data_IF_760785116738
#
_entry.id   IF_760785116738
#
_cell.length_a   1.000
_cell.length_b   1.000
_cell.length_c   1.000
_cell.angle_alpha   90.00
_cell.angle_beta   90.00
_cell.angle_gamma   90.00
#
_symmetry.space_group_name_H-M   'P 1'
#
loop_
_entity.id
_entity.type
_entity.pdbx_description
1 polymer ?
#
# COMPACT_ATOMS: atom_id res chain seq x y z
N UNK A 1 29.48 -10.46 15.87
CA UNK A 1 29.34 -9.59 17.28
C UNK A 1 28.59 -8.63 17.07
N UNK A 2 28.42 -7.43 15.67
CA UNK A 2 27.45 -7.13 15.09
C UNK A 2 25.63 -7.35 15.47
N UNK A 3 25.95 -8.79 15.06
CA UNK A 3 24.11 -9.42 14.90
C UNK A 3 23.75 -9.50 16.17
N UNK A 4 24.07 -9.34 16.96
CA UNK A 4 24.34 -9.38 18.90
C UNK A 4 23.34 -7.92 19.24
N UNK A 5 24.24 -7.15 19.13
CA UNK A 5 23.80 -5.32 18.90
C UNK A 5 22.51 -4.73 18.30
N UNK A 6 22.24 -5.56 17.39
CA UNK A 6 20.92 -5.07 16.58
C UNK A 6 19.97 -5.87 17.03
N UNK A 7 19.88 -7.06 17.58
CA UNK A 7 18.36 -7.41 18.55
C UNK A 7 18.64 -6.80 19.57
N UNK A 8 19.19 -6.02 20.15
CA UNK A 8 19.09 -5.30 21.54
C UNK A 8 18.13 -3.74 21.18
N UNK A 9 18.34 -3.22 19.78
CA UNK A 9 17.76 -2.44 19.17
C UNK A 9 16.23 -2.13 19.49
N UNK A 10 15.95 -0.71 20.06
CA UNK A 10 14.16 -1.15 19.60
C UNK A 10 13.66 -0.69 18.48
N UNK A 11 12.65 -2.18 18.13
CA UNK A 11 11.95 -2.37 17.08
C UNK A 11 12.05 -1.41 16.28
N UNK A 12 11.59 -0.36 16.68
CA UNK A 12 11.37 1.10 15.25
C UNK A 12 13.05 1.04 14.66
N UNK A 13 13.99 1.22 15.50
CA UNK A 13 15.58 1.40 15.01
C UNK A 13 16.23 0.26 14.02
N UNK A 14 15.54 -0.92 14.36
CA UNK A 14 15.81 -1.84 13.83
C UNK A 14 15.25 -1.90 12.63
N UNK A 15 13.67 -1.73 12.37
CA UNK A 15 13.23 -1.41 11.21
C UNK A 15 13.63 -0.07 9.98
N UNK A 16 13.56 0.94 10.59
CA UNK A 16 14.67 2.09 10.03
C UNK A 16 16.08 1.82 9.35
N UNK A 17 16.70 0.97 10.28
CA UNK A 17 18.05 0.26 9.70
C UNK A 17 17.76 -0.43 8.75
N UNK A 18 16.56 -1.07 8.64
CA UNK A 18 16.53 -2.48 7.64
C UNK A 18 15.94 -1.30 6.03
N UNK A 19 15.10 -0.77 6.42
CA UNK A 19 14.61 -0.41 5.39
C UNK A 19 16.18 0.96 4.78
N UNK A 20 16.32 1.40 5.13
CA UNK A 20 17.81 2.43 5.07
C UNK A 20 18.91 1.46 4.03
N UNK A 21 19.32 0.54 4.49
CA UNK A 21 19.97 -0.33 3.94
C UNK A 21 19.33 -1.28 2.60
N UNK A 22 18.53 -1.52 2.85
CA UNK A 22 17.14 -2.37 1.57
C UNK A 22 17.37 -1.23 0.32
N UNK A 23 17.08 0.23 1.04
CA UNK A 23 16.86 0.88 -0.60
C UNK A 23 18.95 1.38 -0.90
N UNK A 24 19.49 1.43 0.10
CA UNK A 24 20.96 1.46 -0.31
C UNK A 24 21.78 0.91 -0.98
N UNK A 25 21.09 -0.83 -0.66
CA UNK A 25 21.33 -2.01 -1.33
C UNK A 25 20.77 -2.40 -2.81
N UNK A 26 19.59 -1.69 -2.90
CA UNK A 26 18.35 -1.81 -4.24
C UNK A 26 19.31 -0.64 -5.16
N UNK A 27 19.22 0.64 -4.65
CA UNK A 27 19.89 1.75 -5.54
C UNK A 27 20.56 1.78 -6.29
N UNK A 28 22.50 1.19 -5.43
CA UNK A 28 23.26 0.52 -6.06
C UNK A 28 23.20 -0.28 -7.12
N UNK A 29 22.83 -1.39 -6.66
CA UNK A 29 22.37 -2.45 -7.84
C UNK A 29 21.51 -2.22 -8.51
N UNK A 30 20.60 -1.23 -8.47
CA UNK A 30 19.90 -0.47 -9.89
C UNK A 30 21.17 0.30 -10.77
N UNK A 31 21.61 1.02 -10.19
CA UNK A 31 22.61 1.68 -10.66
C UNK A 31 24.09 0.76 -11.57
N UNK A 32 24.30 0.38 -10.57
CA UNK A 32 25.45 -0.52 -11.28
C UNK A 32 25.35 -2.13 -11.93
N UNK A 33 23.76 -2.48 -11.56
CA UNK A 33 23.68 -4.25 -12.09
C UNK A 33 22.60 -3.89 -13.24
N UNK A 34 21.83 -2.93 -12.96
CA UNK A 34 20.67 -2.34 -13.80
C UNK A 34 20.26 -3.10 -15.33
N UNK A 35 21.57 -2.64 -16.18
CA UNK A 35 21.74 -2.59 -17.39
C UNK A 35 21.94 -3.96 -17.75
N UNK A 36 21.28 -5.01 -18.84
CA UNK A 36 21.42 -6.15 -19.57
C UNK A 36 21.16 -5.73 -20.82
N UNK A 37 21.93 -5.97 -21.77
CA UNK A 37 21.53 -6.13 -22.75
C UNK A 37 21.55 -7.62 -23.32
N UNK A 38 21.14 -8.08 -24.10
CA UNK A 38 21.39 -9.94 -24.42
C UNK A 38 20.71 -9.77 -25.64
N UNK A 39 21.61 -10.14 -26.49
CA UNK A 39 21.34 -11.23 -27.75
C UNK A 39 20.98 -12.62 -28.00
N UNK A 40 20.00 -12.84 -28.98
CA UNK A 40 19.50 -14.14 -28.65
C UNK A 40 19.91 -14.40 -29.63
N UNK A 41 20.63 -16.00 -29.36
CA UNK A 41 20.62 -16.97 -29.71
C UNK A 41 20.24 -17.85 -30.83
N UNK A 42 20.43 -17.47 -32.72
CA UNK A 42 18.95 -17.95 -33.34
C UNK A 42 18.24 -19.42 -32.88
N UNK A 43 18.85 -19.96 -32.03
CA UNK A 43 18.66 -21.73 -31.95
C UNK A 43 17.49 -21.38 -30.25
N UNK A 44 17.63 -20.09 -29.79
CA UNK A 44 16.31 -20.20 -29.17
C UNK A 44 15.37 -19.50 -29.44
N UNK A 45 15.27 -18.52 -30.49
CA UNK A 45 14.53 -18.00 -31.09
C UNK A 45 13.18 -19.05 -31.28
N UNK A 46 11.79 -18.71 -31.44
CA UNK A 46 10.55 -19.54 -32.21
C UNK A 46 10.52 -19.48 -33.52
N UNK A 47 9.91 -20.31 -34.15
CA UNK A 47 10.39 -20.60 -35.67
C UNK A 47 9.72 -18.91 -36.25
N UNK A 48 10.66 -18.85 -37.52
CA UNK A 48 9.83 -17.47 -38.11
C UNK A 48 10.65 -16.64 -37.99
N UNK A 49 11.54 -16.37 -36.71
CA UNK A 49 12.79 -15.39 -36.36
C UNK A 49 14.15 -15.53 -36.61
N UNK A 50 14.67 -14.22 -37.19
CA UNK A 50 15.94 -14.60 -37.48
C UNK A 50 17.12 -13.89 -36.26
N UNK A 51 16.87 -13.37 -35.90
CA UNK A 51 17.39 -12.07 -34.81
C UNK A 51 16.66 -11.65 -33.49
N UNK A 52 17.33 -11.64 -32.53
CA UNK A 52 16.21 -10.78 -31.14
C UNK A 52 17.53 -10.95 -30.35
N UNK A 53 17.22 -9.47 -29.75
CA UNK A 53 17.68 -8.26 -28.51
C UNK A 53 16.56 -8.45 -28.06
N UNK A 54 17.05 -8.37 -26.21
CA UNK A 54 16.54 -7.45 -25.29
C UNK A 54 17.52 -6.90 -24.66
N UNK A 55 16.76 -6.05 -23.84
CA UNK A 55 17.27 -4.68 -23.71
C UNK A 55 16.39 -4.67 -21.55
N UNK A 56 17.20 -5.17 -20.91
CA UNK A 56 16.59 -4.92 -19.22
C UNK A 56 17.09 -3.68 -18.66
N UNK A 57 16.51 -2.60 -18.86
CA UNK A 57 16.73 -1.61 -18.05
C UNK A 57 16.32 -1.42 -16.62
N UNK A 58 16.10 -0.56 -15.78
CA UNK A 58 15.51 0.11 -14.71
C UNK A 58 14.33 0.45 -15.10
N UNK A 59 13.52 0.44 -14.59
CA UNK A 59 11.63 0.63 -14.91
C UNK A 59 11.08 0.43 -17.12
N UNK A 60 12.34 -0.23 -17.21
CA UNK A 60 12.12 -0.48 -18.99
C UNK A 60 12.54 -1.48 -19.43
N UNK A 61 11.87 -2.29 -20.06
CA UNK A 61 12.26 -3.50 -20.44
C UNK A 61 12.10 -3.66 -22.20
N UNK A 62 12.97 -3.61 -23.05
CA UNK A 62 12.76 -3.58 -24.88
C UNK A 62 12.96 -5.04 -24.72
N UNK A 63 11.94 -5.33 -25.78
CA UNK A 63 12.33 -6.72 -26.13
C UNK A 63 11.61 -6.92 -28.08
N UNK A 64 12.99 -6.71 -28.72
CA UNK A 64 13.41 -6.53 -30.43
C UNK A 64 13.68 -8.01 -30.96
N UNK A 65 12.55 -8.56 -31.82
CA UNK A 65 12.65 -9.66 -32.40
C UNK A 65 12.40 -9.42 -33.72
N UNK A 66 13.22 -10.04 -35.14
CA UNK A 66 13.74 -10.03 -36.04
C UNK A 66 13.30 -11.29 -36.65
N UNK A 67 12.08 -11.06 -37.80
CA UNK A 67 11.27 -12.10 -38.75
C UNK A 67 12.48 -12.39 -39.61
N UNK A 68 12.50 -13.72 -40.32
CA UNK A 68 12.96 -14.43 -41.58
C UNK A 68 12.59 -13.06 -42.94
N UNK A 69 11.31 -12.75 -42.69
CA UNK A 69 10.86 -11.61 -43.71
C UNK A 69 11.45 -10.60 -43.16
N UNK A 70 12.11 -10.02 -42.64
CA UNK A 70 12.68 -8.53 -42.16
C UNK A 70 11.81 -8.00 -41.69
N UNK A 71 11.02 -8.37 -41.53
CA UNK A 71 10.02 -7.61 -39.96
C UNK A 71 9.84 -7.51 -39.26
N UNK A 72 10.28 -6.59 -38.27
CA UNK A 72 10.62 -6.23 -36.96
C UNK A 72 9.48 -6.51 -35.98
N UNK A 73 9.42 -6.87 -34.94
CA UNK A 73 8.39 -7.09 -33.59
C UNK A 73 9.20 -6.17 -32.39
N UNK A 74 8.56 -5.14 -32.02
CA UNK A 74 9.21 -4.87 -31.04
C UNK A 74 7.69 -4.64 -29.73
N UNK A 75 8.32 -4.87 -28.45
CA UNK A 75 7.29 -4.82 -27.00
C UNK A 75 8.43 -3.96 -26.67
N UNK A 76 7.85 -3.13 -25.46
CA UNK A 76 8.53 -1.98 -24.72
C UNK A 76 7.48 -2.20 -23.63
N UNK A 77 8.09 -2.73 -21.79
CA UNK A 77 7.45 -2.35 -21.14
C UNK A 77 7.49 -1.38 -19.93
N UNK A 78 6.92 -0.68 -19.58
CA UNK A 78 7.48 0.70 -18.61
C UNK A 78 8.03 1.85 -20.03
N UNK A 79 8.96 2.21 -19.39
CA UNK A 79 10.04 3.38 -20.00
C UNK A 79 9.19 4.72 -20.04
N UNK A 80 9.57 5.58 -20.29
CA UNK A 80 9.49 7.32 -20.42
C UNK A 80 8.14 7.68 -21.25
N UNK A 81 7.74 8.68 -21.11
CA UNK A 81 6.42 9.35 -22.42
C UNK A 81 7.15 9.15 -23.84
N UNK A 82 8.13 9.02 -24.55
CA UNK A 82 8.77 9.18 -25.34
C UNK A 82 9.24 7.72 -25.79
N UNK A 83 8.59 6.56 -24.98
CA UNK A 83 8.66 5.40 -25.53
C UNK A 83 7.37 5.02 -25.65
N UNK A 84 6.03 5.81 -25.58
CA UNK A 84 4.91 5.38 -25.96
C UNK A 84 4.39 4.95 -27.53
N UNK A 85 5.36 5.15 -28.18
CA UNK A 85 5.14 5.41 -29.77
C UNK A 85 5.18 3.42 -30.16
N UNK A 86 3.70 2.79 -30.43
CA UNK A 86 3.07 1.52 -30.33
C UNK A 86 4.25 0.30 -30.18
N UNK A 87 2.98 -0.13 -29.30
CA UNK A 87 3.39 -1.74 -28.84
C UNK A 87 4.05 -1.40 -27.19
N UNK A 88 3.88 -0.38 -26.61
CA UNK A 88 4.26 -0.24 -25.04
C UNK A 88 2.73 -0.98 -24.17
N UNK A 89 3.52 -1.47 -22.75
CA UNK A 89 2.83 -1.95 -22.47
C UNK A 89 3.10 -1.67 -20.81
N UNK A 90 2.21 -1.62 -20.25
CA UNK A 90 2.19 -1.03 -18.72
C UNK A 90 2.87 -1.71 -17.29
N UNK A 91 2.94 -2.85 -17.98
CA UNK A 91 3.53 -4.12 -17.18
C UNK A 91 4.01 -5.59 -17.61
N UNK A 92 4.74 -6.39 -17.08
CA UNK A 92 5.20 -7.22 -17.42
C UNK A 92 4.05 -8.35 -17.52
N UNK A 93 2.98 -8.78 -16.83
CA UNK A 93 1.49 -9.21 -16.73
C UNK A 93 1.12 -8.80 -18.41
N UNK A 94 1.57 -8.00 -18.27
CA UNK A 94 0.10 -7.89 -20.01
C UNK A 94 1.35 -8.32 -21.19
N UNK A 95 2.73 -8.09 -20.92
CA UNK A 95 3.56 -8.91 -22.28
C UNK A 95 2.88 -10.37 -21.87
N UNK A 96 3.62 -10.80 -20.73
CA UNK A 96 2.45 -12.24 -20.70
C UNK A 96 1.74 -12.51 -21.35
N UNK A 97 0.50 -12.31 -21.08
CA UNK A 97 -0.99 -12.36 -21.94
C UNK A 97 -0.99 -12.09 -23.51
N UNK A 98 -0.10 -10.22 -23.41
CA UNK A 98 0.19 -10.58 -24.95
C UNK A 98 1.15 -11.30 -26.27
N UNK A 99 2.10 -11.33 -25.86
CA UNK A 99 3.00 -11.90 -26.34
C UNK A 99 3.65 -13.32 -25.20
N UNK A 100 3.11 -14.59 -24.74
CA UNK A 100 4.47 -15.15 -23.83
C UNK A 100 5.31 -15.90 -24.74
N UNK A 101 5.74 -15.54 -25.77
CA UNK A 101 6.88 -16.31 -25.78
C UNK A 101 8.43 -15.13 -26.01
N UNK A 102 7.64 -14.18 -26.18
CA UNK A 102 8.50 -13.24 -26.08
C UNK A 102 8.70 -12.80 -24.00
N UNK A 103 7.85 -13.07 -23.66
CA UNK A 103 7.77 -12.88 -22.15
C UNK A 103 8.70 -14.23 -21.54
N UNK A 104 8.51 -15.29 -22.05
CA UNK A 104 9.80 -16.61 -21.49
C UNK A 104 11.06 -16.58 -22.42
N UNK A 105 11.08 -15.77 -23.24
CA UNK A 105 12.60 -15.34 -23.72
C UNK A 105 13.32 -14.26 -22.28
N UNK A 106 12.30 -13.48 -22.42
CA UNK A 106 12.83 -12.28 -21.09
C UNK A 106 13.26 -12.70 -20.06
N UNK A 107 12.60 -14.10 -19.44
CA UNK A 107 12.44 -14.26 -17.89
C UNK A 107 13.60 -15.36 -17.88
N UNK A 108 14.15 -16.05 -19.07
CA UNK A 108 14.70 -17.09 -18.55
C UNK A 108 16.57 -16.67 -19.48
N UNK A 109 16.25 -15.68 -20.14
CA UNK A 109 17.52 -14.86 -21.02
C UNK A 109 17.68 -13.68 -20.28
N UNK A 110 16.87 -12.96 -20.66
CA UNK A 110 16.83 -11.17 -20.40
C UNK A 110 17.51 -10.67 -19.23
N UNK A 111 16.69 -10.87 -18.11
CA UNK A 111 17.08 -10.81 -16.70
C UNK A 111 18.13 -10.06 -16.39
N UNK A 112 18.28 -8.59 -16.09
CA UNK A 112 19.43 -7.84 -15.07
C UNK A 112 19.25 -8.60 -14.00
N UNK A 113 21.16 -8.38 -13.11
CA UNK A 113 21.28 -8.76 -11.83
C UNK A 113 20.33 -8.40 -10.93
N UNK A 114 20.17 -7.03 -10.74
CA UNK A 114 19.04 -6.03 -10.12
C UNK A 114 17.92 -6.62 -10.01
N UNK A 115 16.83 -6.88 -11.24
CA UNK A 115 15.90 -7.29 -11.85
C UNK A 115 15.88 -8.88 -10.78
N UNK A 116 17.03 -9.33 -11.08
CA UNK A 116 16.76 -11.21 -10.29
C UNK A 116 17.21 -10.67 -8.76
N UNK A 117 17.68 -10.00 -8.25
CA UNK A 117 17.56 -9.29 -6.69
C UNK A 117 16.36 -8.97 -6.24
N UNK A 118 15.90 -8.07 -7.04
CA UNK A 118 14.82 -7.75 -6.87
C UNK A 118 13.22 -8.70 -6.79
N UNK A 119 13.42 -9.64 -7.83
CA UNK A 119 12.30 -10.66 -7.73
C UNK A 119 12.72 -11.28 -6.44
N UNK A 120 13.67 -11.25 -5.95
CA UNK A 120 13.69 -12.56 -4.48
C UNK A 120 13.46 -11.46 -3.38
N UNK A 121 13.49 -10.01 -3.67
CA UNK A 121 13.18 -9.38 -2.31
C UNK A 121 11.48 -8.75 -2.94
N UNK A 122 10.94 -9.52 -4.02
CA UNK A 122 9.67 -8.99 -3.77
C UNK A 122 9.13 -10.44 -3.15
N UNK A 123 9.47 -11.96 -3.32
CA UNK A 123 8.87 -12.97 -2.87
C UNK A 123 9.00 -12.95 -1.54
N UNK A 124 10.16 -12.59 -0.77
CA UNK A 124 10.42 -12.22 0.06
C UNK A 124 9.40 -11.25 1.02
N UNK A 125 9.44 -10.36 0.77
CA UNK A 125 8.75 -9.08 1.12
C UNK A 125 6.91 -9.82 1.02
N UNK A 126 6.19 -9.79 -0.04
CA UNK A 126 5.26 -10.47 -0.32
C UNK A 126 5.10 -11.12 0.79
N UNK A 127 5.92 -12.83 1.21
CA UNK A 127 5.23 -13.58 2.16
C UNK A 127 5.06 -12.65 3.40
N UNK A 128 5.87 -11.99 4.33
CA UNK A 128 5.59 -10.99 5.18
C UNK A 128 4.21 -10.32 5.27
N UNK A 129 4.00 -9.52 3.72
CA UNK A 129 2.65 -8.96 3.90
C UNK A 129 1.44 -9.94 3.57
N UNK A 130 1.57 -11.43 3.41
CA UNK A 130 0.70 -12.04 3.43
C UNK A 130 0.68 -12.72 4.89
N UNK A 131 1.89 -12.70 5.88
CA UNK A 131 1.75 -12.86 7.13
C UNK A 131 1.08 -12.03 8.16
N UNK A 132 1.00 -11.06 7.61
CA UNK A 132 0.01 -10.04 8.09
C UNK A 132 -1.45 -9.47 7.75
N UNK A 133 -1.57 -10.06 6.79
CA UNK A 133 -3.01 -10.28 6.12
C UNK A 133 -3.70 -11.15 6.45
N UNK A 134 -3.21 -12.26 6.71
CA UNK A 134 -3.10 -13.59 7.44
C UNK A 134 -3.58 -13.20 8.94
N UNK A 135 -3.57 -12.74 9.87
CA UNK A 135 -3.76 -11.74 10.82
C UNK A 135 -5.24 -10.74 10.99
N UNK A 136 -4.89 -10.09 9.98
CA UNK A 136 -5.58 -8.76 9.55
C UNK A 136 -7.08 -9.13 10.05
N UNK A 137 -7.90 -9.86 8.94
CA UNK A 137 -9.17 -10.44 9.18
C UNK A 137 -9.89 -10.76 10.63
N UNK A 138 -9.21 -12.35 11.13
CA UNK A 138 -9.49 -12.61 12.39
C UNK A 138 -9.23 -11.55 13.37
N UNK A 139 -8.13 -10.57 13.91
CA UNK A 139 -7.67 -9.54 14.25
C UNK A 139 -9.27 -8.80 14.51
N UNK A 140 -9.42 -8.21 13.35
CA UNK A 140 -10.56 -6.88 13.14
C UNK A 140 -11.73 -7.36 13.69
N UNK A 141 -12.12 -8.61 13.43
CA UNK A 141 -13.41 -9.40 13.67
C UNK A 141 -13.33 -9.50 15.43
N UNK A 142 -12.34 -9.87 16.08
CA UNK A 142 -11.80 -10.12 17.31
C UNK A 142 -12.12 -9.04 17.99
N UNK A 143 -11.38 -8.00 17.58
CA UNK A 143 -10.73 -6.63 18.28
C UNK A 143 -12.44 -5.69 17.92
N UNK A 144 -13.03 -5.42 16.91
CA UNK A 144 -14.45 -5.01 16.86
C UNK A 144 -15.46 -5.53 18.31
N UNK A 145 -14.95 -6.86 17.81
CA UNK A 145 -16.53 -7.55 18.34
C UNK A 145 -16.21 -7.50 19.95
N UNK A 146 -14.98 -7.23 21.07
CA UNK A 146 -14.25 -7.02 22.08
C UNK A 146 -14.23 -5.52 22.15
N UNK A 147 -14.15 -4.87 21.78
CA UNK A 147 -14.22 -3.64 21.72
C UNK A 147 -15.71 -2.49 21.70
N UNK A 148 -16.68 -3.39 21.02
CA UNK A 148 -17.82 -2.54 21.01
C UNK A 148 -18.68 -3.22 21.94
N UNK A 149 -18.82 -4.51 22.11
CA UNK A 149 -19.50 -4.82 23.65
C UNK A 149 -19.07 -4.20 25.02
N UNK A 150 -17.40 -4.14 24.77
CA UNK A 150 -16.70 -3.15 26.34
C UNK A 150 -17.13 -2.44 26.31
N UNK A 151 -18.32 -1.41 25.45
CA UNK A 151 -18.96 -0.06 25.71
C UNK A 151 -19.62 0.00 26.21
N UNK A 152 -20.82 -1.25 26.43
CA UNK A 152 -21.75 -1.62 27.51
C UNK A 152 -23.04 -0.66 26.80
N UNK A 153 -22.98 0.45 25.83
CA UNK A 153 -24.24 0.91 25.42
C UNK A 153 -24.27 1.26 24.30
N UNK A 154 -25.09 1.18 23.04
CA UNK A 154 -25.40 1.28 22.06
C UNK A 154 -24.99 2.83 21.87
N UNK A 155 -25.77 4.03 22.62
CA UNK A 155 -25.43 5.45 22.57
C UNK A 155 -24.27 5.43 22.76
N UNK A 156 -23.29 4.94 23.39
CA UNK A 156 -21.87 5.27 23.42
C UNK A 156 -21.26 5.21 22.12
N UNK A 157 -21.63 4.27 21.18
CA UNK A 157 -20.67 3.69 19.79
C UNK A 157 -21.51 5.14 18.59
N UNK A 158 -22.60 5.54 18.88
CA UNK A 158 -23.35 6.79 18.24
C UNK A 158 -22.47 8.40 18.35
N UNK A 159 -21.83 8.34 19.49
CA UNK A 159 -21.13 9.20 20.06
C UNK A 159 -19.38 8.76 19.47
N UNK A 160 -18.95 8.00 19.67
CA UNK A 160 -17.56 7.38 18.94
C UNK A 160 -17.64 7.76 17.25
N UNK A 161 -18.72 7.20 17.07
CA UNK A 161 -18.97 7.10 15.41
C UNK A 161 -18.89 8.30 14.78
N UNK A 162 -19.40 9.35 15.86
CA UNK A 162 -19.82 10.69 15.20
C UNK A 162 -18.89 11.53 15.36
N UNK A 163 -18.12 11.16 16.48
CA UNK A 163 -16.62 11.82 16.52
C UNK A 163 -15.16 11.53 15.21
N UNK A 164 -15.52 10.23 15.29
CA UNK A 164 -14.61 9.75 14.61
C UNK A 164 -14.35 10.10 13.06
N UNK A 165 -15.78 10.20 12.70
CA UNK A 165 -16.04 10.54 11.20
C UNK A 165 -15.76 12.18 10.98
N UNK A 166 -16.72 12.59 11.88
CA UNK A 166 -16.01 14.22 11.70
C UNK A 166 -14.67 14.50 11.42
N UNK A 167 -13.67 13.78 12.59
CA UNK A 167 -12.39 13.80 12.15
C UNK A 167 -11.80 13.66 11.44
N UNK A 168 -12.58 12.35 10.03
CA UNK A 168 -11.77 12.00 9.30
C UNK A 168 -12.26 12.80 7.90
N UNK A 169 -13.72 13.37 8.10
CA UNK A 169 -14.22 14.21 7.03
C UNK A 169 -12.96 15.60 6.86
N UNK A 170 -12.97 16.09 8.63
CA UNK A 170 -12.28 17.58 8.85
C UNK A 170 -10.84 17.05 8.28
N UNK A 171 -9.71 15.26 8.54
CA UNK A 171 -8.06 15.66 8.31
C UNK A 171 -8.56 15.35 6.92
N UNK A 172 -9.20 15.11 6.15
CA UNK A 172 -9.59 14.45 4.59
C UNK A 172 -9.24 15.82 3.97
N UNK A 173 -9.96 16.73 4.24
CA UNK A 173 -10.84 18.27 3.47
C UNK A 173 -8.93 19.49 3.93
N UNK A 174 -8.84 18.72 5.13
CA UNK A 174 -7.44 19.56 5.10
C UNK A 174 -6.00 19.19 4.08
N UNK A 175 -6.34 17.61 4.04
CA UNK A 175 -5.29 17.37 3.07
C UNK A 175 -5.66 17.35 1.85
N UNK A 176 -6.29 17.46 0.99
CA UNK A 176 -7.17 18.33 -0.56
C UNK A 176 -6.77 19.72 -0.54
N UNK A 177 -6.91 20.23 0.44
CA UNK A 177 -6.47 21.81 0.54
C UNK A 177 -5.19 22.31 0.81
N UNK A 178 -4.56 21.37 1.39
CA UNK A 178 -2.81 21.17 1.04
C UNK A 178 -2.78 20.90 0.07
N UNK A 179 -3.33 19.45 -0.40
CA UNK A 179 -2.66 19.57 -2.19
C UNK A 179 -2.72 20.62 -3.26
N UNK A 180 -3.98 21.04 -3.14
CA UNK A 180 -4.65 21.80 -3.89
C UNK A 180 -3.39 23.32 -3.79
N UNK A 181 -3.16 23.61 -2.78
CA UNK A 181 -2.32 24.72 -2.53
C UNK A 181 -0.92 24.91 -2.95
N UNK A 182 -0.13 23.44 -2.90
CA UNK A 182 1.05 23.27 -3.04
C UNK A 182 0.99 23.18 -4.79
N UNK A 183 0.12 22.24 -5.19
CA UNK A 183 0.11 22.42 -7.23
C UNK A 183 -0.10 23.65 -7.47
N UNK A 184 -1.15 23.88 -6.99
CA UNK A 184 -1.39 25.62 -7.56
C UNK A 184 -0.05 26.67 -7.78
N UNK A 185 0.33 26.22 -6.08
CA UNK A 185 1.73 26.87 -6.45
C UNK A 185 3.21 26.53 -6.85
N UNK A 186 3.61 25.25 -6.81
CA UNK A 186 4.46 24.70 -7.76
C UNK A 186 4.26 24.48 -9.40
N UNK A 187 2.93 24.34 -9.38
CA UNK A 187 2.51 23.83 -10.93
C UNK A 187 3.17 23.59 -11.97
N UNK A 188 3.29 21.77 -11.73
CA UNK A 188 4.32 20.55 -11.47
C UNK A 188 3.77 20.27 -13.44
N UNK A 189 2.66 20.72 -13.88
CA UNK A 189 2.42 20.02 -15.69
C UNK A 189 2.77 20.86 -16.14
N UNK A 190 3.08 22.65 -15.82
CA UNK A 190 3.62 23.30 -16.72
C UNK A 190 4.67 23.12 -17.60
N UNK A 191 5.14 23.02 -18.79
CA UNK A 191 6.57 22.82 -19.02
C UNK A 191 6.40 21.39 -19.53
N UNK A 192 5.90 20.24 -19.22
CA UNK A 192 6.17 19.04 -19.18
C UNK A 192 5.48 18.94 -20.58
N UNK A 193 6.24 18.11 -21.73
CA UNK A 193 5.42 18.28 -23.24
C UNK A 193 5.03 16.57 -23.41
N UNK A 194 4.10 15.97 -21.89
CA UNK A 194 3.65 14.76 -21.40
C UNK A 194 2.46 15.31 -22.06
N UNK A 195 1.99 14.68 -23.38
CA UNK A 195 0.24 14.79 -23.65
C UNK A 195 0.10 13.55 -23.26
N UNK A 196 -0.64 13.39 -22.32
CA UNK A 196 -1.51 12.04 -21.93
C UNK A 196 -2.53 12.39 -22.70
N UNK A 197 -2.28 11.41 -24.16
CA UNK A 197 -3.33 11.09 -25.24
C UNK A 197 -4.14 10.51 -24.19
N UNK A 198 -5.58 10.88 -23.82
CA UNK A 198 -6.54 10.24 -23.67
C UNK A 198 -7.19 9.31 -24.71
N UNK A 199 -6.74 8.12 -24.25
CA UNK A 199 -7.52 6.73 -25.03
C UNK A 199 -8.77 7.26 -24.55
N UNK A 200 -10.02 7.76 -25.34
CA UNK A 200 -10.93 7.72 -25.15
C UNK A 200 -11.63 6.26 -24.85
N UNK A 201 -11.47 5.92 -23.93
CA UNK A 201 -12.44 4.42 -23.24
C UNK A 201 -13.54 5.60 -22.68
N UNK A 202 -14.66 4.71 -23.11
CA UNK A 202 -15.71 5.34 -22.84
C UNK A 202 -15.85 4.53 -21.37
N UNK A 203 -15.50 6.04 -20.12
CA UNK A 203 -15.25 6.04 -19.11
C UNK A 203 -17.06 6.30 -19.15
N UNK A 204 -17.61 5.54 -18.60
CA UNK A 204 -18.99 5.67 -17.93
C UNK A 204 -18.96 6.46 -16.98
N UNK A 205 -19.22 7.78 -16.52
CA UNK A 205 -19.17 8.62 -15.73
C UNK A 205 -20.10 8.25 -14.97
N UNK A 206 -20.06 7.47 -13.61
CA UNK A 206 -20.91 6.87 -13.24
C UNK A 206 -21.63 8.40 -12.71
N UNK A 207 -22.94 8.59 -12.04
CA UNK A 207 -23.33 9.83 -11.58
C UNK A 207 -22.87 9.41 -9.39
N UNK A 208 -22.21 10.62 -9.15
CA UNK A 208 -21.90 10.68 -7.79
C UNK A 208 -23.09 10.11 -7.03
N UNK A 209 -24.44 10.12 -7.24
CA UNK A 209 -25.25 9.27 -6.55
C UNK A 209 -24.82 7.48 -6.56
N UNK A 210 -24.93 7.05 -7.72
CA UNK A 210 -24.61 5.79 -7.72
C UNK A 210 -23.47 5.22 -6.79
N UNK A 211 -22.03 6.22 -7.42
CA UNK A 211 -21.15 5.43 -6.24
C UNK A 211 -21.15 5.62 -5.15
N UNK A 212 -21.37 6.71 -4.41
CA UNK A 212 -22.77 6.30 -3.14
C UNK A 212 -23.25 5.71 -2.62
N UNK A 213 -23.90 5.05 -3.33
CA UNK A 213 -24.86 4.73 -3.33
C UNK A 213 -24.39 2.76 -3.03
N UNK A 214 -23.16 2.70 -4.05
CA UNK A 214 -22.41 1.57 -4.15
C UNK A 214 -21.76 0.90 -3.00
N UNK A 215 -21.06 2.60 -2.82
CA UNK A 215 -20.63 2.17 -1.18
C UNK A 215 -21.32 2.26 0.13
N UNK A 216 -22.88 2.51 0.02
CA UNK A 216 -23.92 2.13 1.19
C UNK A 216 -24.36 0.43 0.85
N UNK A 217 -24.52 -0.01 -0.67
CA UNK A 217 -23.99 -1.16 -0.55
C UNK A 217 -23.11 -2.18 0.18
N UNK A 218 -21.81 -1.73 -0.45
CA UNK A 218 -20.27 -2.23 0.00
C UNK A 218 -20.41 -2.16 1.78
N UNK A 219 -21.22 -1.71 2.39
CA UNK A 219 -21.62 -1.72 3.94
C UNK A 219 -22.44 -2.91 4.08
N UNK A 220 -23.38 -3.33 3.54
CA UNK A 220 -23.97 -4.17 3.50
C UNK A 220 -24.24 -5.69 2.40
N UNK A 221 -23.40 -6.64 3.18
CA UNK A 221 -23.04 -7.77 2.41
C UNK A 221 -24.17 -8.47 2.23
N UNK A 222 -24.43 -9.04 1.51
CA UNK A 222 -25.22 -10.28 1.11
C UNK A 222 -25.44 -11.74 1.82
N UNK A 223 -23.81 -11.63 2.35
CA UNK A 223 -23.27 -12.95 2.56
C UNK A 223 -22.05 -12.69 3.69
N UNK A 224 -21.86 -12.51 4.64
CA UNK A 224 -20.98 -12.12 5.69
C UNK A 224 -19.66 -12.63 5.66
N UNK A 225 -19.84 -14.46 5.60
CA UNK A 225 -19.36 -15.40 5.09
C UNK A 225 -18.04 -15.37 3.81
N UNK A 226 -19.02 -14.89 3.14
CA UNK A 226 -18.36 -14.64 1.30
C UNK A 226 -17.44 -13.31 1.50
N UNK A 227 -17.93 -12.27 2.13
CA UNK A 227 -17.36 -11.35 2.62
C UNK A 227 -15.99 -11.00 3.36
N UNK A 228 -15.98 -12.15 3.99
CA UNK A 228 -14.43 -12.46 4.89
C UNK A 228 -13.74 -13.61 4.12
N UNK A 229 -14.01 -14.56 3.31
CA UNK A 229 -13.57 -14.78 1.95
C UNK A 229 -12.64 -13.67 1.33
N UNK A 230 -13.69 -12.98 0.79
CA UNK A 230 -13.51 -11.99 -0.35
C UNK A 230 -12.19 -10.61 0.22
N UNK A 231 -12.17 -10.84 1.08
CA UNK A 231 -11.25 -9.61 2.35
C UNK A 231 -12.07 -8.32 2.09
N UNK A 232 -13.43 -8.33 1.99
CA UNK A 232 -14.42 -7.05 1.96
C UNK A 232 -14.32 -6.17 3.44
N UNK A 233 -13.09 -5.69 3.92
CA UNK A 233 -12.89 -4.95 5.03
C UNK A 233 -13.98 -4.53 4.94
N UNK A 234 -14.61 -3.54 4.40
CA UNK A 234 -15.89 -2.34 5.14
C UNK A 234 -16.95 -3.15 5.18
N UNK A 235 -17.09 -4.38 4.40
CA UNK A 235 -18.36 -5.16 4.29
C UNK A 235 -18.16 -6.48 5.97
N UNK A 236 -17.37 -6.65 6.15
CA UNK A 236 -17.05 -7.58 7.50
C UNK A 236 -17.12 -6.44 8.67
N UNK A 237 -15.96 -5.10 8.86
CA UNK A 237 -16.68 -4.28 9.82
C UNK A 237 -18.36 -3.75 10.25
N UNK A 238 -18.70 -3.59 9.11
CA UNK A 238 -20.01 -3.33 9.56
C UNK A 238 -20.68 -4.33 10.03
N UNK A 239 -20.54 -5.27 9.35
CA UNK A 239 -21.50 -6.48 9.76
C UNK A 239 -21.14 -6.70 11.47
N UNK A 240 -19.58 -7.10 11.96
CA UNK A 240 -19.24 -7.27 13.23
C UNK A 240 -19.87 -6.46 14.32
N UNK A 241 -19.47 -4.89 13.67
CA UNK A 241 -20.33 -3.83 14.39
C UNK A 241 -21.68 -4.24 14.76
N UNK A 242 -22.74 -4.32 13.74
CA UNK A 242 -24.04 -4.41 13.67
C UNK A 242 -24.40 -5.67 14.90
N UNK A 243 -23.86 -6.66 14.44
CA UNK A 243 -23.91 -8.31 15.56
C UNK A 243 -23.30 -7.81 16.74
N UNK A 244 -22.46 -7.08 16.81
CA UNK A 244 -22.02 -6.57 18.29
C UNK A 244 -23.42 -6.14 19.08
N UNK A 245 -23.47 -4.81 18.25
CA UNK A 245 -25.09 -4.16 18.74
C UNK A 245 -26.12 -5.21 19.06
N UNK A 246 -26.58 -6.07 17.94
CA UNK A 246 -27.67 -7.08 18.67
C UNK A 246 -27.05 -7.89 19.47
N UNK A 247 -25.85 -8.72 20.00
CA UNK A 247 -25.09 -8.70 21.24
C UNK A 247 -25.72 -8.16 22.41
N UNK A 248 -25.31 -6.97 22.65
CA UNK A 248 -25.37 -6.11 23.54
C UNK A 248 -26.95 -5.61 23.95
N UNK A 249 -27.99 -5.86 22.87
CA UNK A 249 -29.34 -5.96 22.79
C UNK A 249 -30.17 -6.54 23.96
N UNK A 250 -29.36 -7.72 22.97
CA UNK A 250 -29.86 -8.67 23.68
C UNK A 250 -29.36 -9.44 25.50
N UNK A 251 -28.26 -8.98 25.96
CA UNK A 251 -27.85 -8.80 27.01
C UNK A 251 -27.58 -10.03 27.37
N UNK A 252 -28.03 -9.88 29.23
CA UNK A 252 -27.59 -10.97 30.39
C UNK A 252 -26.79 -11.92 29.91
N UNK A 253 -26.61 -13.49 30.80
CA UNK A 253 -25.70 -13.94 30.09
C UNK A 253 -24.88 -14.62 28.52
N UNK A 254 -25.88 -14.54 27.49
CA UNK A 254 -25.38 -14.19 26.31
C UNK A 254 -23.86 -13.08 25.76
N UNK A 255 -24.49 -11.92 26.29
CA UNK A 255 -23.39 -10.65 26.27
C UNK A 255 -21.90 -11.20 26.92
N UNK A 256 -21.81 -11.48 28.19
CA UNK A 256 -20.84 -11.93 28.68
C UNK A 256 -20.39 -12.81 28.23
N UNK A 257 -20.86 -13.99 27.99
CA UNK A 257 -19.97 -15.40 26.91
C UNK A 257 -19.61 -14.68 25.97
N UNK A 258 -19.99 -13.89 25.17
CA UNK A 258 -19.97 -13.62 23.54
C UNK A 258 -18.65 -12.34 23.99
N UNK A 259 -18.49 -11.64 25.16
CA UNK A 259 -17.59 -10.49 25.87
C UNK A 259 -16.22 -11.33 25.59
N UNK A 260 -16.47 -12.06 26.65
CA UNK A 260 -15.42 -13.08 26.69
C UNK A 260 -14.60 -13.76 25.27
N UNK A 261 -15.33 -14.66 24.63
CA UNK A 261 -14.58 -15.02 23.43
C UNK A 261 -14.06 -14.43 22.60
N UNK A 262 -14.47 -12.78 22.60
CA UNK A 262 -14.31 -11.98 21.39
C UNK A 262 -12.85 -11.64 21.97
N UNK A 263 -13.01 -11.22 23.92
CA UNK A 263 -11.82 -10.59 24.07
C UNK A 263 -10.86 -11.81 24.15
N UNK A 264 -10.49 -12.76 24.65
CA UNK A 264 -9.77 -13.95 24.34
C UNK A 264 -9.40 -14.53 22.74
N UNK A 265 -10.52 -14.06 22.03
CA UNK A 265 -9.56 -14.69 20.77
C UNK A 265 -8.47 -13.23 20.28
N UNK A 266 -9.26 -12.01 20.50
CA UNK A 266 -8.44 -10.64 20.61
C UNK A 266 -6.60 -11.45 20.80
N UNK A 267 -6.70 -11.44 22.11
CA UNK A 267 -5.55 -11.61 23.01
C UNK A 267 -4.48 -12.82 21.83
N UNK A 268 -5.26 -13.82 21.79
CA UNK A 268 -4.49 -15.48 20.63
C UNK A 268 -4.03 -14.08 19.52
N UNK A 269 -5.04 -13.33 18.96
CA UNK A 269 -4.68 -12.69 17.51
C UNK A 269 -3.77 -11.82 17.75
N UNK A 270 -3.17 -11.06 18.45
CA UNK A 270 -2.52 -10.16 19.16
C UNK A 270 -1.22 -10.52 19.68
N UNK A 271 -1.35 -11.99 20.16
CA UNK A 271 0.10 -12.63 20.62
C UNK A 271 0.45 -12.96 18.35
N UNK A 272 -0.04 -13.89 17.89
CA UNK A 272 0.03 -14.42 16.65
C UNK A 272 0.58 -12.80 16.29
N UNK A 273 -0.29 -11.88 16.12
CA UNK A 273 0.40 -10.29 15.35
C UNK A 273 1.70 -10.09 16.27
N UNK A 274 1.96 -9.98 17.04
CA UNK A 274 2.83 -9.73 17.42
C UNK A 274 4.72 -10.65 17.67
N UNK A 275 3.90 -11.81 17.19
CA UNK A 275 4.90 -13.03 16.53
C UNK A 275 5.51 -12.31 15.11
N UNK A 276 4.73 -12.39 14.33
CA UNK A 276 4.83 -11.46 12.83
C UNK A 276 5.89 -10.20 13.05
N UNK A 277 5.55 -9.58 13.60
CA UNK A 277 6.00 -7.87 14.24
C UNK A 277 7.24 -8.25 14.23
N UNK A 278 7.98 -9.22 15.08
CA UNK A 278 9.41 -9.31 15.09
C UNK A 278 10.20 -9.38 13.97
N UNK A 279 9.33 -10.00 13.01
CA UNK A 279 9.81 -10.13 10.94
C UNK A 279 9.75 -8.87 10.64
N UNK A 280 8.87 -7.81 11.18
CA UNK A 280 9.27 -6.86 10.30
C UNK A 280 9.85 -5.97 9.85
N UNK A 281 11.39 -5.87 10.48
CA UNK A 281 12.44 -5.35 9.54
C UNK A 281 13.33 -6.29 8.53
N UNK A 282 13.27 -7.94 8.14
CA UNK A 282 13.22 -8.49 7.71
C UNK A 282 12.53 -8.21 6.30
N UNK A 283 10.68 -8.34 6.75
CA UNK A 283 9.93 -7.66 5.32
C UNK A 283 10.00 -6.33 5.10
N UNK A 284 10.48 -5.21 5.92
CA UNK A 284 10.73 -4.22 5.22
C UNK A 284 11.57 -4.19 4.31
N UNK A 285 12.93 -4.76 4.42
CA UNK A 285 14.54 -4.61 4.33
C UNK A 285 13.82 -4.63 2.49
N UNK A 286 12.97 -6.48 2.46
CA UNK A 286 12.91 -7.13 1.38
C UNK A 286 11.89 -6.03 0.50
N UNK A 287 11.09 -5.37 1.33
CA UNK A 287 10.13 -4.72 0.38
C UNK A 287 10.51 -3.62 -0.43
N UNK A 288 11.82 -2.67 1.05
CA UNK A 288 12.32 -1.53 -0.01
C UNK A 288 13.11 -1.97 -1.03
N UNK A 289 13.81 -3.13 -0.81
CA UNK A 289 14.76 -3.87 -1.92
C UNK A 289 13.70 -3.54 -3.08
N UNK A 290 12.98 -4.86 -3.56
CA UNK A 290 12.68 -4.73 -4.80
C UNK A 290 12.18 -3.62 -5.15
N UNK A 291 11.49 -2.30 -4.69
CA UNK A 291 10.37 -0.97 -5.49
C UNK A 291 12.41 -0.46 -5.70
N UNK A 292 13.89 -0.50 -5.20
CA UNK A 292 14.69 0.18 -5.39
C UNK A 292 15.35 -0.62 -6.06
N UNK A 293 14.84 -1.62 -6.59
CA UNK A 293 16.29 -2.65 -7.61
C UNK A 293 15.19 -2.38 -9.13
N UNK A 294 14.51 -2.31 -8.97
CA UNK A 294 12.93 -2.61 -10.63
C UNK A 294 12.73 -1.21 -10.95
N UNK A 295 12.92 0.36 -9.86
CA UNK A 295 12.21 1.42 -10.48
C UNK A 295 13.48 1.94 -11.30
N UNK A 296 13.38 2.78 -12.20
CA UNK A 296 14.23 3.69 -12.83
C UNK A 296 14.46 5.03 -12.53
N UNK A 297 15.71 5.58 -12.69
CA UNK A 297 15.96 6.85 -12.51
C UNK A 297 15.01 8.06 -13.74
N UNK A 298 14.96 7.27 -14.59
CA UNK A 298 14.49 8.06 -16.08
C UNK A 298 12.69 8.35 -15.76
N UNK A 299 12.18 7.52 -14.35
CA UNK A 299 10.89 7.82 -13.85
C UNK A 299 10.52 9.26 -13.07
N UNK A 300 11.99 8.97 -12.01
CA UNK A 300 12.18 10.15 -11.97
C UNK A 300 12.01 11.37 -11.91
N UNK A 301 13.24 11.47 -13.13
CA UNK A 301 13.16 12.86 -13.79
C UNK A 301 12.24 13.24 -14.74
N UNK A 302 11.33 12.58 -15.14
CA UNK A 302 10.42 13.25 -15.97
C UNK A 302 8.75 13.84 -15.14
N UNK A 303 9.19 13.16 -13.93
CA UNK A 303 7.89 13.08 -13.14
C UNK A 303 8.29 13.64 -11.69
N UNK A 304 9.78 14.26 -11.90
CA UNK A 304 10.74 14.98 -10.26
C UNK A 304 9.53 16.29 -10.02
N UNK A 305 9.03 16.94 -10.72
CA UNK A 305 8.26 18.43 -9.93
C UNK A 305 7.01 17.14 -9.65
N UNK A 306 6.24 16.97 -10.63
CA UNK A 306 4.81 16.19 -10.12
C UNK A 306 5.06 15.30 -8.52
N UNK A 307 6.17 14.58 -8.58
CA UNK A 307 6.34 13.22 -7.17
C UNK A 307 6.99 14.49 -6.25
N UNK A 308 7.98 15.34 -6.63
CA UNK A 308 8.41 16.28 -5.46
C UNK A 308 6.86 17.25 -4.93
N UNK A 309 6.34 17.86 -5.53
CA UNK A 309 4.64 18.48 -5.69
C UNK A 309 4.31 17.59 -3.97
N UNK A 310 3.75 16.24 -4.65
CA UNK A 310 2.70 15.30 -3.61
C UNK A 310 3.66 14.68 -2.89
N UNK A 311 5.05 14.72 -2.63
CA UNK A 311 6.01 14.53 -1.58
C UNK A 311 5.80 15.60 -0.17
N UNK A 312 5.96 16.54 -0.75
CA UNK A 312 6.10 17.61 -0.14
C UNK A 312 4.91 17.88 0.35
N UNK A 313 3.57 17.54 -0.27
CA UNK A 313 2.11 17.90 0.38
C UNK A 313 1.85 16.54 1.24
N UNK A 314 2.63 15.71 1.55
CA UNK A 314 2.72 14.28 1.80
C UNK A 314 3.42 14.75 3.64
N UNK A 315 4.48 15.03 3.19
CA UNK A 315 5.06 15.75 3.99
C UNK A 315 4.58 17.45 5.08
N UNK A 316 4.20 18.04 3.58
CA UNK A 316 3.50 18.64 5.05
C UNK A 316 2.09 18.36 5.85
N UNK A 317 1.53 17.50 5.84
CA UNK A 317 -0.26 17.14 5.90
C UNK A 317 0.29 16.05 7.27
N UNK A 318 1.27 14.97 6.77
CA UNK A 318 1.84 13.93 8.24
C UNK A 318 2.80 14.71 9.06
N UNK A 319 3.40 16.14 8.66
CA UNK A 319 4.65 16.27 9.88
C UNK A 319 4.13 18.01 10.47
N UNK A 320 3.08 18.08 10.00
CA UNK A 320 2.93 19.95 10.23
C UNK A 320 1.28 19.84 10.74
N UNK A 321 0.28 19.55 9.76
CA UNK A 321 -1.28 19.33 9.63
C UNK A 321 -1.36 18.42 11.03
N UNK A 322 -1.04 16.57 11.00
CA UNK A 322 -1.73 16.02 11.55
C UNK A 322 -0.82 16.07 13.30
N UNK A 323 0.49 16.20 13.28
CA UNK A 323 1.29 17.08 14.80
C UNK A 323 0.32 17.84 15.51
N UNK A 324 0.09 19.02 14.64
CA UNK A 324 -0.57 19.99 15.12
C UNK A 324 -1.85 19.71 15.83
N UNK A 325 -2.54 19.08 14.96
CA UNK A 325 -4.10 18.40 15.37
C UNK A 325 -3.71 17.68 16.93
N UNK A 326 -3.10 16.52 16.89
CA UNK A 326 -2.61 16.03 18.28
C UNK A 326 -1.68 16.79 18.86
N UNK A 327 -1.44 17.92 19.29
CA UNK A 327 -0.69 18.59 19.78
C UNK A 327 -1.97 19.68 20.72
N UNK A 328 -2.38 19.88 19.64
CA UNK A 328 -3.41 20.99 20.27
C UNK A 328 -4.67 20.64 20.46
N UNK A 329 -5.29 19.50 19.98
CA UNK A 329 -6.84 18.78 19.66
C UNK A 329 -6.63 17.76 21.04
N UNK A 330 -5.98 16.68 21.26
CA UNK A 330 -5.84 15.57 21.47
C UNK A 330 -4.66 16.02 22.84
N UNK A 331 -4.40 17.30 23.03
CA UNK A 331 -2.99 17.46 23.88
C UNK A 331 -2.12 16.60 23.98
N UNK A 332 -1.32 15.50 22.88
CA UNK A 332 -0.66 14.78 23.43
C UNK A 332 1.03 15.31 22.49
N UNK A 333 2.04 14.27 23.10
CA UNK A 333 3.13 14.99 22.49
C UNK A 333 3.56 14.30 21.12
N UNK A 334 3.52 14.75 20.01
CA UNK A 334 3.35 14.27 18.89
C UNK A 334 5.32 13.38 18.39
N UNK A 335 5.92 13.82 18.97
CA UNK A 335 7.19 13.04 18.61
C UNK A 335 6.85 11.99 19.62
N UNK A 336 5.92 11.78 20.65
CA UNK A 336 6.42 10.48 21.35
C UNK A 336 5.11 9.62 20.72
N UNK A 337 4.24 10.02 20.23
CA UNK A 337 3.24 9.35 19.43
C UNK A 337 3.93 8.70 18.47
N UNK A 338 4.40 9.25 17.60
CA UNK A 338 5.24 8.72 16.24
C UNK A 338 6.45 8.22 16.18
N UNK A 339 6.88 8.31 17.62
CA UNK A 339 7.91 7.08 18.37
C UNK A 339 6.83 5.29 18.55
N UNK A 340 6.10 5.93 19.06
CA UNK A 340 5.31 4.61 19.60
C UNK A 340 4.36 4.08 18.14
N UNK A 341 4.30 5.06 17.06
CA UNK A 341 3.42 4.63 15.80
C UNK A 341 4.75 4.03 14.67
N UNK A 342 6.32 4.15 14.74
CA UNK A 342 7.42 4.22 13.98
C UNK A 342 6.89 2.76 13.73
N UNK A 343 7.00 1.52 13.75
CA UNK A 343 6.82 0.42 13.54
C UNK A 343 5.82 0.68 12.23
N UNK A 344 4.45 0.61 12.53
CA UNK A 344 3.22 0.95 11.63
C UNK A 344 3.69 1.58 10.50
N UNK A 345 3.74 3.00 11.10
CA UNK A 345 4.37 3.80 9.73
C UNK A 345 5.50 3.62 8.74
N UNK A 346 6.94 3.20 9.20
CA UNK A 346 7.51 2.65 8.62
C UNK A 346 7.25 1.57 7.70
N UNK A 347 6.58 0.35 8.06
CA UNK A 347 5.99 -0.76 7.31
C UNK A 347 5.14 -0.24 6.43
N UNK A 348 3.68 0.47 6.65
CA UNK A 348 2.85 1.32 5.47
C UNK A 348 3.47 1.63 4.58
N UNK A 349 4.58 2.59 4.94
CA UNK A 349 5.33 3.02 3.70
C UNK A 349 6.03 2.16 2.78
N UNK A 350 6.76 1.01 3.42
CA UNK A 350 7.63 0.02 2.80
C UNK A 350 6.38 -0.71 1.75
N UNK A 351 5.55 -1.32 2.52
CA UNK A 351 4.39 -2.15 1.90
C UNK A 351 3.44 -1.46 1.05
N UNK A 352 3.26 -0.08 1.36
CA UNK A 352 2.31 0.43 0.38
C UNK A 352 0.46 -0.12 0.63
N UNK A 353 0.15 -0.42 1.62
CA UNK A 353 -1.21 -1.15 2.26
C UNK A 353 -1.17 -0.43 3.45
N UNK A 354 -2.49 -0.26 3.69
CA UNK A 354 -2.76 0.31 4.82
C UNK A 354 -3.66 -0.86 5.73
N UNK A 355 -4.44 -1.44 4.76
CA UNK A 355 -5.36 -2.68 5.20
C UNK A 355 -4.02 -3.79 5.78
N UNK A 356 -2.88 -3.87 5.15
CA UNK A 356 -1.75 -5.05 5.16
C UNK A 356 -0.96 -4.43 6.27
N UNK A 357 -0.90 -3.39 6.71
CA UNK A 357 -0.57 -2.83 8.02
C UNK A 357 -1.32 -2.34 9.01
N UNK A 358 -2.71 -2.95 9.35
CA UNK A 358 -3.60 -2.75 10.22
C UNK A 358 -3.12 -3.11 11.80
N UNK A 359 -2.87 -4.71 11.90
CA UNK A 359 -2.48 -5.32 13.11
C UNK A 359 -1.63 -4.68 13.40
N UNK A 360 -0.80 -4.47 13.35
CA UNK A 360 0.80 -3.39 13.79
C UNK A 360 0.23 -2.21 13.98
N UNK A 361 -0.75 -1.68 12.99
CA UNK A 361 -1.35 -0.01 13.94
C UNK A 361 -2.04 -0.59 15.07
N UNK A 362 -3.26 -1.47 15.37
CA UNK A 362 -3.69 -1.83 16.33
C UNK A 362 -2.38 -1.76 17.23
N UNK A 363 -1.82 -2.73 17.38
CA UNK A 363 -0.65 -3.40 18.27
C UNK A 363 -0.10 -1.89 18.63
N UNK A 364 0.90 -1.09 18.18
CA UNK A 364 1.17 0.14 17.80
C UNK A 364 0.55 0.99 18.78
N UNK A 365 -1.42 1.50 18.92
CA UNK A 365 -1.73 2.56 19.53
C UNK A 365 -2.18 1.90 20.76
N UNK A 366 -2.33 0.20 20.92
CA UNK A 366 -2.95 -0.08 22.44
C UNK A 366 -1.49 -0.54 23.21
N UNK A 367 0.15 -1.12 22.42
CA UNK A 367 0.63 -2.06 23.24
C UNK A 367 1.68 -0.64 23.70
N UNK A 368 1.72 0.40 22.54
CA UNK A 368 3.05 1.47 22.67
C UNK A 368 2.45 3.02 22.87
N UNK A 369 1.50 3.14 22.02
CA UNK A 369 0.65 4.75 22.49
C UNK A 369 -0.70 4.20 23.97
N UNK A 370 -0.86 3.25 24.66
CA UNK A 370 -1.40 3.04 25.68
C UNK A 370 -2.92 3.82 25.51
N UNK A 371 -3.43 3.76 24.33
CA UNK A 371 -4.76 3.93 23.62
C UNK A 371 -5.47 2.60 24.27
N UNK A 372 -6.90 2.83 24.60
CA UNK A 372 -8.04 1.47 25.09
C UNK A 372 -8.36 1.09 23.96
N UNK A 373 -8.36 -0.38 23.98
CA UNK A 373 -9.12 -1.17 22.79
C UNK A 373 -10.49 -0.32 22.86
N UNK A 374 -11.07 -0.20 23.58
CA UNK A 374 -12.65 0.64 23.57
C UNK A 374 -12.89 1.20 21.80
N UNK A 375 -11.58 2.03 21.69
CA UNK A 375 -11.88 2.97 21.43
C UNK A 375 -10.81 2.81 19.68
N UNK A 376 -9.64 2.16 20.15
CA UNK A 376 -8.89 2.19 19.04
C UNK A 376 -9.29 1.13 17.98
N UNK A 377 -10.24 -0.11 18.49
CA UNK A 377 -10.87 -1.34 17.99
C UNK A 377 -11.70 -0.92 16.72
N UNK A 378 -12.43 0.16 17.00
CA UNK A 378 -13.32 0.41 16.14
C UNK A 378 -12.91 1.84 15.21
N UNK A 379 -12.25 2.48 15.94
CA UNK A 379 -11.58 3.66 14.89
C UNK A 379 -10.73 3.29 14.01
N UNK A 380 -9.58 2.19 14.18
CA UNK A 380 -8.27 2.07 13.56
C UNK A 380 -9.02 1.36 11.84
N UNK A 381 -9.90 0.56 12.24
CA UNK A 381 -10.64 -0.72 11.24
C UNK A 381 -11.47 -0.19 9.93
N UNK A 382 -12.12 1.04 10.54
CA UNK A 382 -12.85 2.18 9.94
C UNK A 382 -11.69 3.23 9.61
N UNK A 383 -10.94 3.45 10.15
CA UNK A 383 -9.71 4.71 9.45
C UNK A 383 -9.06 3.65 8.13
N UNK A 384 -8.74 2.57 8.36
CA UNK A 384 -7.62 1.92 6.87
C UNK A 384 -8.50 1.54 5.65
N UNK A 385 -9.98 1.71 5.84
CA UNK A 385 -11.31 1.63 4.97
C UNK A 385 -11.25 3.04 4.12
N UNK A 386 -11.68 4.25 5.19
CA UNK A 386 -12.53 4.94 4.28
C UNK A 386 -11.46 6.30 4.90
N UNK A 387 -10.78 6.49 5.66
CA UNK A 387 -9.87 7.66 5.71
C UNK A 387 -8.08 7.66 5.46
N UNK A 388 -8.42 7.76 3.88
CA UNK A 388 -7.39 7.94 2.64
C UNK A 388 -7.10 9.07 2.50
N UNK A 389 -6.56 10.37 3.41
CA UNK A 389 -6.40 11.71 3.37
C UNK A 389 -4.85 11.36 2.03
N UNK A 390 -4.10 10.75 2.34
CA UNK A 390 -2.78 10.88 1.41
C UNK A 390 -3.13 10.79 -0.50
N UNK A 391 -4.13 9.61 -0.40
CA UNK A 391 -5.40 9.58 -1.40
C UNK A 391 -5.77 10.28 -1.68
N UNK A 392 -6.38 11.11 -1.18
CA UNK A 392 -7.52 12.44 -1.47
C UNK A 392 -6.24 13.06 -1.78
N UNK A 393 -4.99 13.75 -1.20
CA UNK A 393 -4.26 14.92 -1.65
C UNK A 393 -3.88 14.42 -2.73
N UNK A 394 -3.35 13.22 -3.01
CA UNK A 394 -2.61 12.67 -3.97
C UNK A 394 -3.44 12.92 -5.65
N UNK A 395 -4.83 12.38 -5.12
CA UNK A 395 -5.88 12.94 -6.38
C UNK A 395 -5.65 14.15 -6.97
N UNK A 396 -6.20 14.72 -6.02
CA UNK A 396 -6.33 16.72 -6.50
C UNK A 396 -5.10 16.88 -6.82
N UNK A 397 -4.10 16.53 -6.38
CA UNK A 397 -2.64 16.82 -7.15
C UNK A 397 -2.66 16.18 -8.43
N UNK A 398 -2.92 15.12 -8.91
CA UNK A 398 -2.82 14.24 -10.11
C UNK A 398 -4.07 15.24 -11.44
N UNK A 399 -5.02 15.30 -10.75
CA UNK A 399 -6.22 15.85 -11.90
C UNK A 399 -5.73 17.15 -12.15
N UNK A 400 -4.72 18.17 -11.20
CA UNK A 400 -4.55 19.27 -11.71
C UNK A 400 -3.37 19.15 -12.29
N UNK A 401 -2.89 18.37 -12.51
CA UNK A 401 -1.21 18.08 -12.90
C UNK A 401 -1.85 17.53 -14.36
N UNK A 402 -2.55 16.65 -14.64
CA UNK A 402 -3.42 16.16 -16.07
C UNK A 402 -4.05 17.33 -16.44
#
# INVERSE_FOLDING_TARGET
>A
MMIGRFLHLALHWQIAVALLLGAAIGITANITLGVRVTELDPSLLPKGYQSGQIDDRPGRVEIVLTRESGKTERWVVGGGPEDRAAGSLATLEELEKKAPHAYRLFRDHGRSLARRLGDLGDRLGQLFIRMLRMVSIPLIVASLGSGVMGLGRASSLGRIFTRTFAYYLGTSMLAIVTGLILVNAIRPGIGTSLRLESSEKDLHAESMGEILFQQVESLIPPNPIAALSDARFLSIISFTILFSICVIVVGGGILERFRQLFSDAFDVMMTMTNGIIRLAPIGVFFLILYVTTTQGSSVFYSLALYMGTVLAALAFHGLVTLPLLLKFVARRSPLEYARAMSPALLTAFSSASSNGTLPLTISCVEQRAGISNRISSFVLPLGATINMDGTALYEAVAVLFI
#
